data_IF_472520628913
#
_entry.id   IF_472520628913
#
_cell.length_a   1.000
_cell.length_b   1.000
_cell.length_c   1.000
_cell.angle_alpha   90.00
_cell.angle_beta   90.00
_cell.angle_gamma   90.00
#
_symmetry.space_group_name_H-M   'P 1'
#
loop_
_entity.id
_entity.type
_entity.pdbx_description
1 polymer ?
#
# COMPACT_ATOMS: atom_id res chain seq x y z
N UNK A 1 9.67 -10.58 -6.24
CA UNK A 1 8.31 -9.74 -6.73
C UNK A 1 7.36 -9.44 -6.03
N UNK A 2 6.37 -8.31 -5.50
CA UNK A 2 5.89 -8.18 -4.59
C UNK A 2 4.78 -7.90 -5.10
N UNK A 3 3.16 -8.16 -4.74
CA UNK A 3 1.98 -7.72 -5.57
C UNK A 3 1.23 -7.69 -4.12
N UNK A 4 0.98 -5.76 -4.06
CA UNK A 4 0.57 -4.89 -3.26
C UNK A 4 -0.82 -5.44 -2.56
N UNK A 5 -1.40 -5.77 -1.70
CA UNK A 5 -2.81 -5.89 -0.96
C UNK A 5 -3.26 -4.90 -0.49
N UNK A 6 -4.93 -4.74 -0.40
CA UNK A 6 -5.75 -3.64 -0.16
C UNK A 6 -5.55 -2.99 0.98
N UNK A 7 -4.90 -3.74 2.66
CA UNK A 7 -4.44 -3.84 3.82
C UNK A 7 -3.28 -2.91 3.83
N UNK A 8 -1.93 -2.95 3.22
CA UNK A 8 -1.22 -1.99 2.88
C UNK A 8 -1.39 -0.96 2.55
N UNK A 9 -2.27 -0.69 1.77
CA UNK A 9 -2.90 0.71 0.95
C UNK A 9 -3.26 1.34 2.33
N UNK A 10 -4.37 0.74 2.66
CA UNK A 10 -5.30 1.38 3.48
C UNK A 10 -4.17 2.09 4.84
N UNK A 11 -3.42 0.94 5.62
CA UNK A 11 -2.63 1.39 6.66
C UNK A 11 -1.42 2.46 6.21
N UNK A 12 -1.07 2.27 4.90
CA UNK A 12 -0.54 3.48 3.93
C UNK A 12 -0.90 4.60 3.95
N UNK A 13 -1.96 5.19 3.86
CA UNK A 13 -3.08 6.49 3.48
C UNK A 13 -3.64 6.92 5.14
N UNK A 14 -4.42 5.24 5.77
CA UNK A 14 -5.32 6.47 7.08
C UNK A 14 -3.70 6.68 8.21
N UNK A 15 -3.77 8.14 8.84
CA UNK A 15 -2.57 8.60 9.49
C UNK A 15 -3.16 8.04 11.03
N UNK A 16 -4.35 7.55 11.36
CA UNK A 16 -4.77 6.73 12.59
C UNK A 16 -4.45 5.45 12.65
N UNK A 17 -3.99 4.82 11.63
CA UNK A 17 -3.91 3.69 11.68
C UNK A 17 -2.47 3.11 12.18
N UNK A 18 -2.66 2.16 12.98
CA UNK A 18 -1.46 1.23 13.85
C UNK A 18 -1.00 1.23 12.86
N UNK A 19 1.04 1.71 13.24
CA UNK A 19 2.06 1.57 12.19
C UNK A 19 2.18 1.92 11.07
N UNK A 20 0.99 3.35 10.50
CA UNK A 20 0.80 4.28 9.39
C UNK A 20 2.51 4.47 9.15
N UNK A 21 2.93 4.62 10.00
CA UNK A 21 4.16 5.49 9.56
C UNK A 21 5.44 4.45 8.83
N UNK A 22 5.53 3.44 9.14
CA UNK A 22 5.99 2.18 8.82
C UNK A 22 5.99 1.62 7.46
N UNK A 23 3.81 1.78 7.18
CA UNK A 23 3.47 1.04 6.09
C UNK A 23 4.06 2.17 4.84
N UNK A 24 3.53 3.85 5.07
CA UNK A 24 4.02 4.89 4.34
C UNK A 24 5.21 4.46 3.52
N UNK A 25 6.53 4.14 5.37
CA UNK A 25 7.84 4.49 4.62
C UNK A 25 8.05 2.92 3.90
N UNK A 26 7.63 2.14 3.35
CA UNK A 26 7.93 1.00 3.07
C UNK A 26 7.22 0.82 2.12
N UNK A 27 6.18 1.92 1.68
CA UNK A 27 5.44 1.42 0.10
C UNK A 27 6.20 2.43 -0.73
N UNK A 28 6.50 3.43 0.30
CA UNK A 28 7.47 4.49 -0.30
C UNK A 28 8.83 4.24 -1.25
N UNK A 29 9.52 3.82 -0.35
CA UNK A 29 10.81 2.96 -0.67
C UNK A 29 10.67 1.48 -1.69
N UNK A 30 9.15 0.96 -1.31
CA UNK A 30 9.65 -0.13 -2.83
C UNK A 30 8.49 0.82 -3.89
N UNK A 31 7.92 1.98 -3.69
CA UNK A 31 7.55 2.43 -5.11
C UNK A 31 8.85 3.39 -5.80
N UNK A 32 9.97 3.91 -5.08
CA UNK A 32 11.04 4.43 -5.74
C UNK A 32 11.72 3.69 -6.06
N UNK A 33 12.08 2.12 -5.49
CA UNK A 33 13.30 0.87 -5.86
C UNK A 33 13.52 0.78 -6.91
N UNK A 34 13.71 0.01 -7.44
CA UNK A 34 14.44 -0.41 -8.84
C UNK A 34 13.42 -2.09 -8.30
N UNK A 35 13.25 -2.90 -7.62
CA UNK A 35 12.72 -3.66 -7.48
C UNK A 35 10.88 -3.65 -7.80
N UNK A 36 10.79 -4.42 -8.94
CA UNK A 36 9.31 -4.51 -9.70
C UNK A 36 8.23 -4.92 -8.97
N UNK A 37 7.10 -3.92 -8.67
CA UNK A 37 6.17 -4.62 -8.30
C UNK A 37 4.63 -4.80 -8.88
N UNK A 38 3.41 -5.48 -8.07
CA UNK A 38 2.43 -5.18 -8.65
C UNK A 38 1.49 -4.86 -7.95
N UNK A 39 0.67 -4.17 -8.68
CA UNK A 39 -1.01 -3.99 -7.79
C UNK A 39 -2.11 -4.25 -9.13
N UNK A 40 -3.06 -4.64 -8.46
CA UNK A 40 -4.22 -5.10 -9.31
C UNK A 40 -5.48 -4.22 -9.21
N UNK A 41 -6.06 -4.36 -10.20
CA UNK A 41 -7.02 -3.17 -10.27
C UNK A 41 -8.99 -3.45 -9.10
N UNK A 42 -8.46 -5.48 -8.61
CA UNK A 42 -9.36 -5.60 -7.50
C UNK A 42 -8.87 -5.26 -6.21
N UNK A 43 -7.54 -4.70 -5.95
CA UNK A 43 -6.49 -3.89 -4.51
C UNK A 43 -7.05 -2.60 -4.93
N UNK A 44 -7.10 -2.00 -6.17
CA UNK A 44 -7.34 -0.79 -5.90
C UNK A 44 -8.74 -0.21 -5.82
N UNK A 45 -9.65 -1.14 -6.34
CA UNK A 45 -11.17 -0.84 -6.08
C UNK A 45 -11.58 -1.13 -4.86
N UNK A 46 -11.01 -2.22 -3.96
CA UNK A 46 -10.77 -2.76 -2.38
C UNK A 46 -10.57 -1.55 -1.51
N UNK A 47 -9.30 -0.81 -1.91
CA UNK A 47 -9.22 0.14 -1.35
C UNK A 47 -9.92 1.78 -1.53
N UNK A 48 -10.93 1.40 -2.34
CA UNK A 48 -11.55 2.47 -2.94
C UNK A 48 -12.71 2.75 -2.31
N UNK A 49 -13.16 1.50 -1.64
CA UNK A 49 -14.60 1.00 -0.72
C UNK A 49 -14.15 1.38 0.63
N UNK A 50 -13.30 0.97 1.21
CA UNK A 50 -12.28 1.74 2.37
C UNK A 50 -12.11 2.84 3.12
N UNK A 51 -11.87 3.68 2.29
CA UNK A 51 -11.22 4.95 2.77
C UNK A 51 -12.31 5.73 2.05
#
# INVERSE_FOLDING_TARGET
MVLTDVNVLVYAFRPDATDHERYRDWLQDLVDGPEAFGCSDIVLSGFLRVV
#
